data_IF_226015282037
#
_entry.id   IF_226015282037
#
_cell.length_a   1.000
_cell.length_b   1.000
_cell.length_c   1.000
_cell.angle_alpha   90.00
_cell.angle_beta   90.00
_cell.angle_gamma   90.00
#
_symmetry.space_group_name_H-M   'P 1'
#
loop_
_entity.id
_entity.type
_entity.pdbx_description
1 polymer ?
#
# COMPACT_ATOMS: atom_id res chain seq x y z
N UNK A 1 -29.07 3.39 -24.56
CA UNK A 1 -28.18 3.55 -23.78
C UNK A 1 -28.52 3.16 -22.38
N UNK A 2 -27.40 2.04 -21.99
CA UNK A 2 -27.67 1.34 -20.98
C UNK A 2 -26.58 1.68 -19.60
N UNK A 3 -27.59 2.17 -18.51
CA UNK A 3 -27.13 2.51 -17.22
C UNK A 3 -25.98 1.51 -16.98
N UNK A 4 -25.94 -0.01 -17.33
CA UNK A 4 -25.05 -1.15 -16.71
C UNK A 4 -23.79 -0.72 -17.41
N UNK A 5 -23.82 0.32 -18.04
CA UNK A 5 -21.86 0.38 -18.76
C UNK A 5 -21.09 1.51 -17.90
N UNK A 6 -21.46 2.38 -17.62
CA UNK A 6 -21.56 3.37 -16.48
C UNK A 6 -20.78 2.60 -15.40
N UNK A 7 -21.67 2.02 -14.72
CA UNK A 7 -21.65 1.33 -13.37
C UNK A 7 -20.20 0.43 -13.79
N UNK A 8 -20.61 -0.63 -14.43
CA UNK A 8 -18.77 -0.97 -14.75
C UNK A 8 -17.63 -0.52 -15.18
N UNK A 9 -17.99 0.68 -15.65
CA UNK A 9 -16.60 1.18 -15.99
C UNK A 9 -16.41 2.54 -15.08
N UNK A 10 -17.11 2.56 -14.02
CA UNK A 10 -16.45 3.24 -12.66
C UNK A 10 -15.78 2.09 -11.57
N UNK A 11 -16.63 0.88 -11.50
CA UNK A 11 -15.89 -0.26 -10.78
C UNK A 11 -14.99 -0.49 -11.77
N UNK A 12 -14.39 -0.44 -12.71
CA UNK A 12 -12.86 -0.43 -13.55
C UNK A 12 -12.06 0.93 -13.18
N UNK A 13 -12.36 1.96 -13.20
CA UNK A 13 -11.35 3.09 -12.62
C UNK A 13 -10.94 2.71 -11.38
N UNK A 14 -11.43 1.72 -10.78
CA UNK A 14 -10.77 1.62 -8.88
C UNK A 14 -11.27 0.11 -9.09
N UNK A 15 -9.83 -0.53 -10.38
CA UNK A 15 -9.43 -1.87 -10.42
C UNK A 15 -8.77 -2.16 -9.23
N UNK A 16 -9.08 -2.21 -8.27
CA UNK A 16 -8.48 -3.28 -7.12
C UNK A 16 -7.60 -4.42 -7.74
N UNK A 17 -6.33 -4.68 -7.44
CA UNK A 17 -5.57 -5.49 -7.82
C UNK A 17 -5.76 -7.50 -6.74
N UNK A 18 -5.92 -8.55 -7.09
CA UNK A 18 -5.57 -9.84 -6.63
C UNK A 18 -3.42 -9.73 -6.87
N UNK A 19 -3.73 -9.66 -5.69
CA UNK A 19 -2.02 -10.40 -5.09
C UNK A 19 -1.73 -11.34 -4.38
N UNK A 20 -1.12 -12.38 -5.06
CA UNK A 20 -0.78 -13.71 -4.96
C UNK A 20 0.28 -13.94 -4.94
N UNK A 21 0.88 -14.42 -3.14
CA UNK A 21 1.89 -14.70 -2.63
C UNK A 21 2.44 -16.02 -2.85
N UNK A 22 3.99 -15.86 -3.07
CA UNK A 22 4.44 -17.46 -2.62
C UNK A 22 5.55 -17.82 -2.48
N UNK A 23 6.23 -18.83 -1.92
CA UNK A 23 7.79 -18.80 -1.15
C UNK A 23 8.44 -18.43 -2.20
N UNK A 24 8.53 -19.09 -3.36
CA UNK A 24 9.56 -19.42 -4.48
C UNK A 24 9.43 -18.51 -5.62
N UNK A 25 9.89 -17.70 -6.40
CA UNK A 25 10.14 -17.30 -7.66
C UNK A 25 9.22 -18.07 -8.68
N UNK A 26 10.15 -19.76 -8.97
CA UNK A 26 9.47 -20.79 -9.05
C UNK A 26 7.75 -20.75 -8.90
N UNK A 27 7.52 -21.18 -7.97
CA UNK A 27 6.30 -21.32 -7.57
C UNK A 27 5.08 -20.22 -8.41
N UNK A 28 5.68 -18.70 -8.14
CA UNK A 28 5.04 -17.49 -8.95
C UNK A 28 4.80 -17.97 -9.96
N UNK A 29 5.81 -17.81 -10.73
CA UNK A 29 5.72 -18.52 -12.29
C UNK A 29 5.19 -19.35 -12.49
N UNK A 30 5.10 -20.90 -12.22
CA UNK A 30 3.74 -21.81 -11.92
C UNK A 30 2.72 -21.68 -12.15
N UNK A 31 2.51 -20.71 -10.65
CA UNK A 31 0.87 -20.41 -10.59
C UNK A 31 0.66 -19.47 -11.51
N UNK A 32 1.57 -18.38 -12.11
CA UNK A 32 1.14 -17.45 -13.40
C UNK A 32 0.34 -18.18 -14.43
N UNK A 33 1.21 -19.21 -14.78
CA UNK A 33 1.18 -19.87 -16.27
C UNK A 33 -0.65 -20.89 -16.22
N UNK A 34 -0.70 -21.08 -14.63
CA UNK A 34 -2.02 -21.52 -14.67
C UNK A 34 -3.23 -20.59 -14.58
N UNK A 35 -2.90 -19.46 -14.28
CA UNK A 35 -3.96 -18.20 -13.88
C UNK A 35 -4.18 -17.64 -15.39
N UNK A 36 -2.91 -17.77 -16.25
CA UNK A 36 -2.73 -17.46 -17.44
C UNK A 36 -3.66 -18.12 -18.22
N UNK A 37 -3.26 -19.42 -18.09
CA UNK A 37 -4.35 -20.21 -18.51
C UNK A 37 -5.92 -20.35 -19.12
N UNK A 38 -5.95 -20.34 -17.11
CA UNK A 38 -7.71 -20.50 -16.96
C UNK A 38 -8.20 -19.44 -16.49
N UNK A 39 -7.88 -18.24 -16.67
CA UNK A 39 -8.24 -16.39 -17.09
C UNK A 39 -7.45 -15.44 -17.36
N UNK A 40 -7.47 -16.13 -19.31
CA UNK A 40 -6.63 -15.33 -20.07
C UNK A 40 -7.25 -14.00 -20.63
N UNK A 41 -8.78 -13.50 -20.00
CA UNK A 41 -9.19 -12.40 -20.18
C UNK A 41 -8.50 -11.21 -19.15
N UNK A 42 -7.61 -11.83 -17.67
CA UNK A 42 -6.73 -10.94 -16.90
C UNK A 42 -5.57 -11.06 -17.14
N UNK A 43 -4.86 -9.69 -16.94
CA UNK A 43 -3.32 -9.92 -17.11
C UNK A 43 -2.60 -10.17 -15.75
N UNK A 44 -2.02 -11.16 -16.25
CA UNK A 44 -0.99 -11.81 -15.42
C UNK A 44 0.16 -11.56 -14.65
N UNK A 45 0.87 -10.82 -14.15
CA UNK A 45 2.15 -10.24 -13.67
C UNK A 45 3.00 -11.22 -12.87
N UNK A 46 4.22 -11.48 -12.70
CA UNK A 46 5.38 -11.80 -12.00
C UNK A 46 6.19 -10.96 -11.53
N UNK A 47 6.23 -10.46 -10.38
CA UNK A 47 7.53 -9.76 -10.26
C UNK A 47 8.70 -10.15 -8.75
N UNK A 48 9.42 -10.67 -9.32
CA UNK A 48 10.72 -10.86 -8.68
C UNK A 48 11.88 -10.04 -8.52
N UNK A 49 12.66 -10.35 -7.81
CA UNK A 49 14.40 -9.91 -7.11
C UNK A 49 14.92 -9.38 -8.54
N UNK A 50 14.62 -10.43 -9.51
CA UNK A 50 15.25 -10.80 -10.69
C UNK A 50 14.82 -9.98 -12.03
N UNK A 51 13.48 -9.14 -11.60
CA UNK A 51 13.17 -8.15 -12.39
C UNK A 51 13.71 -6.51 -12.08
N UNK A 52 14.46 -6.46 -11.18
CA UNK A 52 15.60 -5.44 -10.56
C UNK A 52 14.45 -4.58 -9.49
N UNK A 53 13.41 -5.51 -8.99
CA UNK A 53 12.60 -4.86 -8.20
C UNK A 53 13.02 -3.93 -7.17
N UNK A 54 14.30 -4.45 -6.49
CA UNK A 54 14.90 -3.80 -5.47
C UNK A 54 14.96 -2.26 -5.70
N UNK A 55 15.76 -1.93 -7.26
CA UNK A 55 16.17 -0.55 -7.38
C UNK A 55 14.70 0.28 -7.59
N UNK A 56 13.39 -0.16 -7.63
CA UNK A 56 11.73 0.86 -7.94
C UNK A 56 11.62 1.87 -7.02
N UNK A 57 12.36 3.03 -6.95
CA UNK A 57 12.63 3.14 -6.03
C UNK A 57 11.63 4.90 -6.02
N UNK A 58 10.39 4.79 -7.50
CA UNK A 58 10.16 5.86 -7.76
C UNK A 58 8.65 5.08 -7.97
N UNK A 59 7.58 5.56 -7.92
CA UNK A 59 6.14 5.13 -7.79
C UNK A 59 5.70 5.57 -9.24
N UNK A 60 6.36 6.54 -10.13
CA UNK A 60 6.30 6.58 -11.44
C UNK A 60 6.35 4.72 -12.22
N UNK A 61 7.46 4.19 -11.44
CA UNK A 61 7.72 2.94 -11.99
C UNK A 61 6.88 1.66 -11.85
N UNK A 62 6.59 2.06 -10.45
CA UNK A 62 5.44 1.06 -10.24
C UNK A 62 3.92 1.05 -10.56
N UNK A 63 3.38 2.05 -11.09
CA UNK A 63 2.55 2.81 -11.65
C UNK A 63 2.59 2.67 -12.88
N UNK A 64 3.65 2.58 -13.85
CA UNK A 64 3.90 2.10 -15.16
C UNK A 64 3.77 0.33 -15.15
N UNK A 65 4.08 -0.36 -14.32
CA UNK A 65 4.77 -1.66 -14.38
C UNK A 65 3.41 -2.37 -14.36
N UNK A 66 2.46 -1.51 -13.15
CA UNK A 66 0.67 -2.31 -12.39
C UNK A 66 -0.01 -1.50 -13.50
N UNK A 67 0.15 -0.88 -14.53
CA UNK A 67 -0.60 -0.68 -15.18
C UNK A 67 -1.64 -1.64 -15.80
N UNK A 68 -2.52 -1.57 -16.16
CA UNK A 68 -3.37 -2.66 -16.18
C UNK A 68 -3.50 -4.09 -16.26
N UNK A 69 -2.71 -4.13 -14.88
CA UNK A 69 -2.41 -5.70 -14.08
C UNK A 69 -3.33 -5.86 -13.01
N UNK A 70 -4.27 -7.29 -13.24
CA UNK A 70 -4.98 -7.15 -11.94
C UNK A 70 -4.96 -8.38 -11.18
N UNK A 71 -3.98 -9.25 -11.71
CA UNK A 71 -3.94 -10.39 -11.04
C UNK A 71 -1.75 -10.08 -11.26
N UNK A 72 -0.89 -10.05 -9.35
CA UNK A 72 -0.16 -9.78 -9.28
C UNK A 72 0.67 -11.07 -8.70
N UNK A 73 2.02 -11.76 -8.60
CA UNK A 73 2.34 -12.72 -8.53
C UNK A 73 3.53 -12.14 -7.76
N UNK A 74 4.10 -12.63 -6.46
CA UNK A 74 5.54 -12.14 -6.17
C UNK A 74 5.93 -12.96 -4.74
N UNK A 75 7.59 -13.04 -4.54
CA UNK A 75 7.37 -13.41 -2.86
C UNK A 75 6.79 -12.73 -1.68
N UNK A 76 6.55 -13.01 -0.44
CA UNK A 76 6.57 -12.14 0.22
C UNK A 76 7.02 -11.11 0.42
N UNK A 77 8.44 -10.98 0.16
CA UNK A 77 9.10 -9.94 0.59
C UNK A 77 9.10 -8.77 -0.72
N UNK A 78 9.00 -9.27 -1.88
CA UNK A 78 8.48 -7.82 -3.21
C UNK A 78 7.32 -7.28 -2.45
N UNK A 79 6.42 -7.86 -1.79
CA UNK A 79 5.04 -6.99 -1.36
C UNK A 79 5.35 -5.98 0.06
N UNK A 80 6.06 -6.83 0.39
CA UNK A 80 6.43 -6.30 1.96
C UNK A 80 7.31 -5.12 1.24
N UNK A 81 8.03 -4.72 0.72
CA UNK A 81 9.11 -3.93 0.23
C UNK A 81 8.04 -2.54 -0.43
N UNK A 82 6.71 -2.90 -1.15
CA UNK A 82 5.96 -1.90 -1.85
C UNK A 82 4.72 -1.81 -0.96
N UNK A 83 4.63 -2.29 0.00
CA UNK A 83 3.63 -1.60 0.94
C UNK A 83 4.69 -1.01 2.11
N UNK A 84 5.51 -1.54 2.30
CA UNK A 84 6.79 -0.42 3.49
C UNK A 84 7.34 0.78 2.89
N UNK A 85 7.50 0.92 1.46
CA UNK A 85 7.99 1.82 0.81
C UNK A 85 6.76 2.64 0.25
N UNK A 86 5.32 2.68 0.59
CA UNK A 86 4.06 3.53 0.13
C UNK A 86 3.82 2.97 -1.42
N UNK A 87 4.79 2.16 -2.43
CA UNK A 87 4.22 2.05 -3.56
C UNK A 87 3.21 1.40 -4.07
N UNK A 88 2.87 0.35 -3.16
CA UNK A 88 1.29 -0.51 -2.92
C UNK A 88 0.67 0.20 -1.93
N UNK A 89 -0.51 0.46 -2.03
CA UNK A 89 -1.79 0.20 -0.83
C UNK A 89 -2.17 -0.73 -0.71
N UNK A 90 -2.30 -0.77 0.77
CA UNK A 90 -3.59 -2.02 0.91
C UNK A 90 -5.09 -1.68 0.30
N UNK A 91 -5.44 -0.72 0.11
CA UNK A 91 -6.34 -0.06 -0.41
C UNK A 91 -6.76 -0.25 -1.77
N UNK A 92 -5.93 -0.57 -2.55
CA UNK A 92 -5.33 -1.05 -4.17
C UNK A 92 -5.37 -2.55 -4.17
N UNK A 93 -5.79 -2.99 -3.14
CA UNK A 93 -5.85 -4.34 -3.41
C UNK A 93 -7.08 -5.01 -2.99
N UNK A 94 -8.02 -5.71 -3.66
CA UNK A 94 -8.91 -6.97 -3.56
C UNK A 94 -8.84 -8.21 -2.61
N UNK A 95 -7.96 -8.75 -2.95
CA UNK A 95 -7.59 -9.82 -2.34
C UNK A 95 -6.08 -10.43 -2.35
N UNK A 96 -5.57 -10.82 -1.18
CA UNK A 96 -4.34 -11.41 -1.26
C UNK A 96 -4.52 -13.04 -0.14
N UNK A 97 -3.73 -13.34 -1.64
CA UNK A 97 -3.63 -15.28 -1.50
C UNK A 97 -2.73 -15.37 -0.95
N UNK A 98 -2.41 -16.62 -0.54
CA UNK A 98 -0.88 -17.08 0.37
C UNK A 98 -1.08 -18.65 -0.16
N UNK A 99 0.21 -18.50 -1.23
CA UNK A 99 0.29 -20.26 -1.12
C UNK A 99 1.47 -20.65 -0.23
N UNK A 100 0.49 -21.70 0.06
CA UNK A 100 1.55 -22.38 1.97
C UNK A 100 2.07 -21.48 2.92
N UNK A 101 1.96 -21.42 4.21
CA UNK A 101 2.42 -21.15 4.91
C UNK A 101 2.10 -19.72 6.50
N UNK A 102 1.87 -20.58 7.66
CA UNK A 102 1.37 -19.83 8.14
C UNK A 102 2.15 -18.49 8.78
N UNK A 103 3.82 -19.04 8.26
CA UNK A 103 4.87 -18.15 8.56
C UNK A 103 4.78 -16.25 7.68
N UNK A 104 4.31 -16.74 6.16
CA UNK A 104 3.99 -16.04 6.06
C UNK A 104 3.04 -14.73 6.39
N UNK A 105 1.91 -15.72 6.26
CA UNK A 105 0.37 -14.83 7.04
C UNK A 105 0.85 -14.27 8.13
N UNK A 106 1.41 -14.43 9.32
CA UNK A 106 2.45 -13.74 10.39
C UNK A 106 3.07 -12.79 10.19
N UNK A 107 3.75 -12.79 9.07
CA UNK A 107 4.71 -11.37 8.75
C UNK A 107 3.98 -10.40 7.62
N UNK A 108 2.88 -10.69 7.34
CA UNK A 108 1.88 -9.69 6.63
C UNK A 108 0.83 -9.20 7.51
N UNK A 109 0.58 -10.21 8.08
CA UNK A 109 -0.16 -9.68 9.84
C UNK A 109 0.50 -8.49 10.18
N UNK A 110 1.84 -8.55 10.67
CA UNK A 110 2.47 -7.83 11.56
C UNK A 110 2.75 -6.92 10.72
N UNK A 111 2.76 -6.99 8.98
CA UNK A 111 3.00 -5.63 8.29
C UNK A 111 1.62 -4.47 8.41
N UNK A 112 0.58 -4.97 8.25
CA UNK A 112 -0.52 -4.92 8.29
C UNK A 112 -0.42 -3.66 9.57
N UNK A 113 -0.82 -4.33 10.97
CA UNK A 113 -0.53 -3.94 11.78
C UNK A 113 0.57 -2.62 12.26
N UNK A 114 1.81 -2.70 11.64
CA UNK A 114 2.25 -1.48 11.56
C UNK A 114 2.03 -0.57 10.74
N UNK A 115 1.25 -0.80 9.72
CA UNK A 115 0.75 0.06 8.72
C UNK A 115 -0.32 0.53 9.34
N UNK A 116 -1.51 0.42 10.11
CA UNK A 116 -2.43 0.95 10.64
C UNK A 116 -2.03 1.76 12.12
N UNK A 117 -0.85 1.11 12.38
CA UNK A 117 -0.38 2.28 13.70
C UNK A 117 0.55 2.95 13.02
N UNK A 118 0.81 3.80 11.73
CA UNK A 118 1.95 4.64 11.18
C UNK A 118 0.45 5.63 10.85
N UNK A 119 -0.92 4.44 10.33
CA UNK A 119 -1.74 5.81 9.65
C UNK A 119 -2.64 6.23 10.94
N UNK A 120 -2.86 5.96 12.29
CA UNK A 120 -3.00 6.27 13.38
C UNK A 120 -2.55 6.99 13.78
N UNK A 121 -1.28 7.37 14.01
CA UNK A 121 -0.09 8.49 14.29
C UNK A 121 -0.61 9.66 13.49
N UNK A 122 -0.33 9.60 11.99
CA UNK A 122 -0.29 10.67 11.17
C UNK A 122 -1.81 11.21 11.42
N UNK A 123 -3.01 10.67 11.77
CA UNK A 123 -3.89 11.33 11.79
C UNK A 123 -4.17 12.17 13.13
N UNK A 124 -3.12 12.55 14.17
CA UNK A 124 -3.03 13.60 14.99
C UNK A 124 -2.56 14.87 14.32
N UNK A 125 -2.87 15.78 14.21
CA UNK A 125 -2.61 16.92 14.22
C UNK A 125 -1.77 17.69 15.65
N UNK A 126 -0.92 17.96 15.54
CA UNK A 126 -0.10 18.43 16.95
C UNK A 126 -1.09 19.61 16.44
N UNK A 127 -1.74 19.95 17.55
CA UNK A 127 -2.33 21.58 17.88
C UNK A 127 -1.38 22.15 18.21
N UNK A 128 -0.78 23.16 17.58
CA UNK A 128 0.66 24.24 17.82
C UNK A 128 0.53 24.96 19.41
N UNK A 129 1.13 24.37 20.42
CA UNK A 129 0.62 24.75 22.14
C UNK A 129 0.72 26.24 21.43
N UNK A 130 -0.22 27.32 21.67
CA UNK A 130 -0.26 28.52 22.16
C UNK A 130 0.38 28.66 23.43
N UNK A 131 1.77 29.16 23.71
CA UNK A 131 2.28 29.62 24.48
C UNK A 131 2.32 31.53 23.82
N UNK A 132 1.29 31.22 24.95
CA UNK A 132 0.70 32.53 25.29
C UNK A 132 1.74 32.71 26.52
N UNK A 133 2.95 33.45 26.52
CA UNK A 133 3.64 34.49 27.29
C UNK A 133 2.70 35.17 27.95
N UNK A 134 1.95 35.78 28.07
CA UNK A 134 1.26 37.18 28.67
C UNK A 134 2.03 37.59 29.91
N UNK A 135 3.33 38.16 29.67
CA UNK A 135 4.40 39.73 30.55
C UNK A 135 3.14 40.22 31.33
N UNK A 136 2.56 39.94 32.44
CA UNK A 136 2.24 40.93 33.26
C UNK A 136 3.06 41.89 33.53
N UNK A 137 2.92 42.95 32.86
CA UNK A 137 3.68 44.07 33.57
C UNK A 137 2.99 45.08 34.82
N UNK A 138 3.89 44.44 35.72
CA UNK A 138 3.23 45.28 37.45
C UNK A 138 3.39 46.55 37.04
N UNK A 139 2.45 47.69 37.10
CA UNK A 139 3.11 48.92 37.39
C UNK A 139 3.58 49.54 38.33
N UNK A 140 4.88 50.13 38.64
CA UNK A 140 5.10 50.74 39.68
C UNK A 140 5.12 51.96 40.54
N UNK A 141 4.18 51.72 41.36
CA UNK A 141 3.47 52.60 42.24
C UNK A 141 4.91 53.99 42.75
N UNK A 142 4.48 54.58 42.20
CA UNK A 142 5.45 55.92 42.31
C UNK A 142 4.88 56.72 43.79
N UNK A 143 5.68 56.65 44.72
CA UNK A 143 5.98 57.26 45.81
C UNK A 143 6.10 58.54 45.48
N UNK A 144 4.98 59.38 45.79
CA UNK A 144 5.07 61.11 46.16
C UNK A 144 5.25 61.43 47.61
N UNK A 145 6.38 62.32 47.83
CA UNK A 145 6.33 63.01 48.86
C UNK A 145 5.44 64.56 48.59
#
# INVERSE_FOLDING_TARGET
MKSSDMFTQSVLTTAKRVWFLAPTVTLCEQQARVFARDLPSYNVLVLSGQDGVDHWTEQIVWDSVLHNVRIVMSTHQVLYDALAHGFVKMDDLALLIFDEGQLIFMKIVNIIAALDKFRSSSLHPQSPGSSHHEKLLHPKAGKKR
#
